data_IF_757869579955
#
_entry.id   IF_757869579955
#
_cell.length_a   1.000
_cell.length_b   1.000
_cell.length_c   1.000
_cell.angle_alpha   90.00
_cell.angle_beta   90.00
_cell.angle_gamma   90.00
#
_symmetry.space_group_name_H-M   'P 1'
#
loop_
_entity.id
_entity.type
_entity.pdbx_description
1 polymer ?
#
# COMPACT_ATOMS: atom_id res chain seq x y z
N UNK A 1 -35.90 -4.03 -13.87
CA UNK A 1 -34.56 -4.00 -12.52
C UNK A 1 -33.53 -3.30 -13.72
N UNK A 2 -32.52 -2.14 -12.68
CA UNK A 2 -32.02 -1.12 -12.98
C UNK A 2 -30.62 -1.63 -13.84
N UNK A 3 -30.48 -1.23 -15.14
CA UNK A 3 -29.33 -1.20 -15.37
C UNK A 3 -28.30 -0.45 -15.05
N UNK A 4 -26.84 -0.55 -14.11
CA UNK A 4 -26.25 0.17 -14.22
C UNK A 4 -25.02 0.38 -14.81
N UNK A 5 -24.82 1.71 -15.86
CA UNK A 5 -23.63 1.70 -16.48
C UNK A 5 -22.79 2.30 -15.55
N UNK A 6 -21.45 2.09 -15.15
CA UNK A 6 -20.53 2.71 -14.66
C UNK A 6 -19.97 3.42 -15.80
N UNK A 7 -20.01 4.48 -15.78
CA UNK A 7 -19.06 5.20 -16.67
C UNK A 7 -18.03 5.95 -16.00
N UNK A 8 -16.66 5.38 -16.25
CA UNK A 8 -15.48 6.11 -15.72
C UNK A 8 -14.98 7.27 -16.75
N UNK A 9 -15.36 8.25 -15.75
CA UNK A 9 -14.85 9.56 -16.39
C UNK A 9 -13.42 10.10 -16.42
N UNK A 10 -12.42 9.80 -17.25
CA UNK A 10 -10.91 10.19 -17.12
C UNK A 10 -11.16 11.46 -17.29
N UNK A 11 -11.35 12.37 -16.38
CA UNK A 11 -10.82 13.89 -16.13
C UNK A 11 -9.42 13.86 -15.88
N UNK A 12 -8.47 14.36 -17.58
CA UNK A 12 -7.75 15.06 -17.00
C UNK A 12 -7.24 16.48 -16.98
N UNK A 13 -6.88 17.39 -15.72
CA UNK A 13 -6.96 18.51 -15.46
C UNK A 13 -5.49 18.51 -15.88
N UNK A 14 -5.09 19.22 -17.23
CA UNK A 14 -3.94 20.42 -16.81
C UNK A 14 -3.91 21.35 -16.39
N UNK A 15 -3.34 21.89 -15.63
CA UNK A 15 -2.88 22.99 -14.87
C UNK A 15 -2.19 23.33 -16.06
N UNK A 16 -2.62 25.09 -16.28
CA UNK A 16 -1.87 26.48 -16.87
C UNK A 16 -1.50 27.11 -15.50
N UNK A 17 -0.34 27.56 -14.77
CA UNK A 17 -0.49 28.48 -13.87
C UNK A 17 -0.39 29.72 -14.40
N UNK A 18 -1.56 30.47 -14.57
CA UNK A 18 -1.69 31.98 -14.90
C UNK A 18 -1.74 32.98 -13.94
N UNK A 19 -0.74 33.44 -13.62
CA UNK A 19 -0.45 35.17 -12.99
C UNK A 19 -0.61 35.79 -11.57
N UNK A 20 -0.28 36.40 -11.31
CA UNK A 20 -0.22 37.27 -10.57
C UNK A 20 0.24 37.35 -9.17
N UNK A 21 0.90 37.91 -8.69
CA UNK A 21 1.97 38.42 -7.58
C UNK A 21 0.56 39.82 -6.75
N UNK A 22 0.27 39.64 -6.01
CA UNK A 22 -0.52 40.42 -4.86
C UNK A 22 0.22 40.45 -3.69
N UNK A 23 0.88 41.16 -2.80
CA UNK A 23 1.72 40.85 -1.67
C UNK A 23 0.52 41.08 -0.69
N UNK A 24 0.50 39.83 0.24
CA UNK A 24 -0.10 39.95 1.52
C UNK A 24 1.03 38.73 2.41
N UNK A 25 1.93 38.84 2.95
CA UNK A 25 2.97 38.47 4.30
C UNK A 25 1.66 37.88 5.39
N UNK A 26 1.15 37.14 4.99
CA UNK A 26 0.72 35.74 5.83
C UNK A 26 2.35 34.53 5.51
N UNK A 27 2.75 34.41 6.78
CA UNK A 27 3.66 33.16 6.75
C UNK A 27 2.83 31.81 6.79
N UNK A 28 2.58 31.41 5.97
CA UNK A 28 1.84 30.07 5.72
C UNK A 28 2.65 29.14 5.96
N UNK A 29 2.91 28.71 6.68
CA UNK A 29 3.95 27.34 7.64
C UNK A 29 3.39 26.74 6.36
N UNK A 30 4.20 25.72 5.56
CA UNK A 30 3.58 25.35 4.38
C UNK A 30 2.87 23.90 5.76
N UNK A 31 2.00 23.28 5.01
CA UNK A 31 1.03 22.47 6.02
C UNK A 31 1.69 21.43 5.09
N UNK A 32 2.81 20.67 5.65
CA UNK A 32 3.53 19.24 5.35
C UNK A 32 2.18 18.14 5.55
N UNK A 33 2.01 17.82 4.55
CA UNK A 33 0.44 16.53 4.57
C UNK A 33 1.61 15.25 4.18
N UNK A 34 1.46 14.55 5.32
CA UNK A 34 2.08 13.57 5.50
C UNK A 34 1.83 12.78 4.31
N UNK A 35 2.94 11.76 4.54
CA UNK A 35 2.93 10.29 3.40
C UNK A 35 2.06 9.48 3.82
N UNK A 36 1.88 8.31 2.60
CA UNK A 36 1.27 6.98 3.00
C UNK A 36 1.71 6.13 3.96
N UNK A 37 3.11 6.24 4.05
CA UNK A 37 3.94 5.54 4.94
C UNK A 37 4.00 6.09 6.55
N UNK A 38 3.62 7.51 6.17
CA UNK A 38 3.64 8.18 7.48
C UNK A 38 2.40 7.66 8.23
N UNK A 39 1.31 7.86 7.58
CA UNK A 39 -0.62 7.50 7.91
C UNK A 39 -0.38 6.33 8.30
N UNK A 40 0.30 5.09 7.40
CA UNK A 40 0.02 3.76 7.71
C UNK A 40 1.08 3.06 8.34
N UNK A 41 2.01 3.74 9.01
CA UNK A 41 3.42 2.86 10.03
C UNK A 41 2.25 2.17 11.22
N UNK A 42 2.58 0.70 11.06
CA UNK A 42 2.10 0.18 12.15
C UNK A 42 0.97 -0.37 11.91
N UNK A 43 0.16 0.17 10.83
CA UNK A 43 -1.34 -0.58 10.64
C UNK A 43 -1.28 -2.28 9.71
N UNK A 44 -1.78 -2.98 10.80
CA UNK A 44 -2.04 -4.49 10.31
C UNK A 44 -2.98 -4.79 9.30
N UNK A 45 -2.56 -5.39 8.05
CA UNK A 45 -3.37 -6.36 7.11
C UNK A 45 -3.47 -7.60 6.83
N UNK A 46 -4.84 -8.08 6.80
CA UNK A 46 -4.99 -9.40 6.39
C UNK A 46 -5.80 -9.37 5.28
N UNK A 47 -5.53 -10.77 4.41
CA UNK A 47 -6.08 -11.49 3.76
C UNK A 47 -5.95 -12.62 3.86
N UNK A 48 -7.54 -13.30 4.20
CA UNK A 48 -7.70 -14.52 4.52
C UNK A 48 -8.16 -15.11 3.16
N UNK A 49 -7.23 -16.03 2.49
CA UNK A 49 -7.55 -16.42 0.92
C UNK A 49 -8.62 -17.59 1.26
N UNK A 50 -7.95 -18.60 2.53
CA UNK A 50 -8.88 -19.91 2.93
C UNK A 50 -8.18 -20.27 4.14
N UNK A 51 -8.38 -21.19 5.07
CA UNK A 51 -8.51 -21.88 5.96
C UNK A 51 -6.83 -22.35 5.95
N UNK A 52 -5.93 -22.50 4.73
CA UNK A 52 -4.77 -22.71 5.05
C UNK A 52 -4.04 -21.69 4.34
N UNK A 53 -4.51 -20.81 3.89
CA UNK A 53 -3.31 -19.50 3.13
C UNK A 53 -4.23 -18.26 3.33
N UNK A 54 -3.36 -17.60 4.77
CA UNK A 54 -3.10 -16.35 5.07
C UNK A 54 -1.76 -15.68 5.07
N UNK A 55 -2.22 -14.19 4.67
CA UNK A 55 -1.52 -13.14 4.66
C UNK A 55 -1.78 -11.61 5.21
N UNK A 56 -0.65 -11.66 6.63
CA UNK A 56 -0.41 -10.45 7.11
C UNK A 56 0.37 -9.43 6.59
N UNK A 57 0.46 -8.29 6.52
CA UNK A 57 1.17 -7.30 6.01
C UNK A 57 1.13 -6.08 7.09
N UNK A 58 2.39 -5.66 7.15
CA UNK A 58 2.34 -4.62 8.04
C UNK A 58 3.60 -3.65 7.59
N UNK A 59 3.10 -2.25 7.68
CA UNK A 59 3.52 -1.17 6.79
C UNK A 59 4.71 -0.35 8.07
N UNK A 60 6.00 0.31 7.41
CA UNK A 60 6.61 1.04 8.03
C UNK A 60 6.97 2.38 7.53
N UNK A 61 7.41 3.64 8.50
CA UNK A 61 7.34 4.47 7.61
C UNK A 61 9.06 4.26 7.51
N UNK A 62 9.84 3.76 6.44
CA UNK A 62 11.08 3.13 5.96
C UNK A 62 11.23 2.74 4.80
N UNK A 63 11.59 3.68 4.02
CA UNK A 63 11.45 3.87 2.58
C UNK A 63 12.90 2.46 1.91
N UNK A 64 13.39 1.97 2.73
CA UNK A 64 13.92 1.23 2.55
C UNK A 64 13.32 -0.51 2.60
N UNK A 65 12.63 -0.14 3.97
CA UNK A 65 11.66 -1.42 4.06
C UNK A 65 10.24 -1.20 4.48
N UNK A 66 9.82 -0.64 3.62
CA UNK A 66 8.22 0.01 3.27
C UNK A 66 7.40 -1.40 4.36
N UNK A 67 7.52 -2.14 4.27
CA UNK A 67 6.70 -3.40 4.97
C UNK A 67 6.99 -4.32 5.59
N UNK A 68 6.65 -5.37 6.09
CA UNK A 68 6.92 -6.87 6.49
C UNK A 68 5.52 -7.44 6.34
N UNK A 69 6.18 -9.03 6.00
CA UNK A 69 4.85 -9.47 5.55
C UNK A 69 5.23 -11.15 6.76
N UNK A 70 3.68 -11.89 7.00
CA UNK A 70 3.52 -13.11 7.48
C UNK A 70 2.85 -13.34 6.96
N UNK A 71 3.25 -15.17 5.92
CA UNK A 71 2.62 -15.93 5.13
C UNK A 71 2.14 -17.20 5.67
N UNK A 72 1.09 -17.50 6.14
CA UNK A 72 0.82 -18.87 6.50
C UNK A 72 0.09 -19.87 4.77
N UNK A 73 0.97 -20.67 4.62
CA UNK A 73 0.95 -21.38 3.22
C UNK A 73 0.58 -23.07 3.60
N UNK A 74 0.22 -23.21 3.03
CA UNK A 74 -0.47 -24.74 3.06
C UNK A 74 -1.16 -25.52 4.17
N UNK A 75 -1.43 -24.48 4.61
CA UNK A 75 -1.61 -24.90 6.64
C UNK A 75 -0.69 -25.56 7.36
N UNK A 76 0.37 -24.98 7.20
CA UNK A 76 1.61 -25.65 7.78
C UNK A 76 1.48 -25.54 9.57
N UNK A 77 0.20 -24.30 9.91
CA UNK A 77 0.12 -24.19 11.17
C UNK A 77 1.24 -22.88 11.59
N UNK A 78 2.04 -22.86 10.84
CA UNK A 78 2.88 -21.95 11.30
C UNK A 78 3.26 -20.77 10.01
N UNK A 79 3.65 -19.28 10.50
CA UNK A 79 3.58 -18.14 9.65
C UNK A 79 5.60 -18.11 9.21
N UNK A 80 5.63 -17.78 7.89
CA UNK A 80 7.19 -17.69 7.36
C UNK A 80 7.17 -15.70 7.70
N UNK A 81 7.83 -15.18 8.17
CA UNK A 81 7.78 -14.19 8.32
C UNK A 81 9.11 -13.47 7.05
N UNK A 82 8.91 -12.20 6.39
CA UNK A 82 9.67 -11.30 5.81
C UNK A 82 9.73 -10.05 6.13
N UNK A 83 10.41 -9.37 5.99
CA UNK A 83 10.93 -8.04 6.03
C UNK A 83 11.35 -7.48 4.37
N UNK A 84 10.23 -6.82 3.83
CA UNK A 84 10.23 -6.48 2.53
C UNK A 84 11.07 -5.13 2.17
N UNK A 85 12.20 -6.04 1.86
CA UNK A 85 13.70 -4.72 1.70
C UNK A 85 13.76 -4.35 -0.26
N UNK A 86 13.16 -3.34 -0.37
CA UNK A 86 13.26 -2.86 -1.24
C UNK A 86 14.28 -3.52 -2.59
N UNK A 87 15.73 -3.26 -1.64
CA UNK A 87 17.30 -3.89 -2.79
C UNK A 87 17.27 -5.07 -2.65
N UNK A 88 16.68 -6.11 -2.39
CA UNK A 88 16.91 -7.45 -2.58
C UNK A 88 15.75 -8.20 -3.55
N UNK A 89 14.75 -6.76 -4.23
CA UNK A 89 13.82 -7.31 -5.24
C UNK A 89 14.61 -5.71 -6.83
N UNK A 90 15.34 -5.42 -6.49
CA UNK A 90 15.61 -4.02 -7.73
C UNK A 90 14.64 -3.55 -7.56
N UNK A 91 13.68 -2.97 -6.42
CA UNK A 91 12.80 -1.72 -6.53
C UNK A 91 12.86 -0.89 -5.41
N UNK A 92 11.96 0.12 -6.23
CA UNK A 92 11.89 2.07 -5.35
C UNK A 92 10.82 2.25 -5.60
N UNK A 93 10.50 2.97 -3.92
CA UNK A 93 9.09 4.05 -4.20
C UNK A 93 9.27 4.78 -5.34
N UNK A 94 8.68 4.97 -5.96
CA UNK A 94 8.27 6.16 -7.12
C UNK A 94 7.12 7.10 -6.59
N UNK A 95 6.20 6.46 -5.79
CA UNK A 95 5.35 7.64 -5.01
C UNK A 95 5.22 6.87 -3.56
N UNK A 96 4.43 8.34 -2.84
CA UNK A 96 4.21 8.14 -1.30
C UNK A 96 4.08 9.15 -1.15
N UNK A 97 2.32 9.41 -1.73
CA UNK A 97 1.37 10.79 -1.02
C UNK A 97 0.70 10.04 -0.15
N UNK A 98 -0.54 11.02 0.41
CA UNK A 98 -1.24 10.71 1.58
C UNK A 98 -2.18 9.49 1.05
N UNK A 99 -2.66 9.30 -0.50
CA UNK A 99 -3.64 8.45 -1.23
C UNK A 99 -3.60 7.30 -1.33
N UNK A 100 -1.78 7.19 -1.66
CA UNK A 100 -1.38 5.68 -2.15
C UNK A 100 0.26 6.01 -1.75
N UNK A 101 0.58 4.66 -2.23
CA UNK A 101 2.27 4.37 -2.11
C UNK A 101 2.44 3.19 -3.24
N UNK A 102 3.39 3.66 -4.41
CA UNK A 102 4.20 3.13 -5.56
C UNK A 102 4.97 2.50 -4.88
N UNK A 103 5.61 1.19 -5.46
CA UNK A 103 6.76 0.63 -5.56
C UNK A 103 6.99 0.09 -6.89
N UNK A 104 7.67 0.86 -7.79
CA UNK A 104 8.39 -0.12 -9.03
C UNK A 104 9.30 -0.95 -9.08
N UNK A 105 9.22 -1.62 -9.61
CA UNK A 105 10.53 -2.69 -9.93
C UNK A 105 11.33 -2.18 -11.03
N UNK A 106 12.45 -2.60 -11.01
CA UNK A 106 13.25 -2.89 -12.72
C UNK A 106 12.86 -3.35 -13.54
N UNK A 107 11.68 -4.72 -13.49
CA UNK A 107 11.37 -5.22 -14.34
C UNK A 107 10.17 -4.63 -14.92
N UNK A 108 9.76 -3.15 -15.13
CA UNK A 108 8.41 -2.29 -14.85
C UNK A 108 7.49 -2.86 -14.10
N UNK A 109 6.91 -3.88 -13.43
CA UNK A 109 6.19 -4.19 -12.76
C UNK A 109 5.96 -3.02 -11.41
N UNK A 110 5.11 -2.91 -11.32
CA UNK A 110 4.30 -2.00 -10.17
C UNK A 110 3.65 -2.66 -9.13
N UNK A 111 3.69 -2.02 -8.10
CA UNK A 111 2.72 -2.57 -6.80
C UNK A 111 2.22 -0.94 -6.07
N UNK A 112 0.81 -0.70 -6.40
CA UNK A 112 -0.28 0.08 -6.00
C UNK A 112 -0.76 -0.08 -4.66
N UNK A 113 -0.75 1.04 -3.21
CA UNK A 113 -1.31 0.38 -2.52
C UNK A 113 -2.23 1.78 -2.18
N UNK A 114 -3.56 1.08 -1.44
CA UNK A 114 -4.25 2.70 -1.37
C UNK A 114 -5.14 1.59 -0.04
N UNK A 115 -5.49 2.89 0.56
CA UNK A 115 -6.19 2.47 1.97
C UNK A 115 -8.09 3.28 1.72
N UNK A 116 -8.72 2.33 1.70
CA UNK A 116 -10.52 3.33 1.91
C UNK A 116 -10.79 2.54 3.10
N UNK A 117 -11.37 3.29 3.82
CA UNK A 117 -11.41 3.25 5.20
C UNK A 117 -11.16 2.27 6.04
N UNK A 118 -11.65 0.38 6.15
CA UNK A 118 -10.73 -0.19 6.68
C UNK A 118 -10.37 -1.36 5.97
N UNK A 119 -10.32 -1.01 4.26
CA UNK A 119 -9.49 -2.06 3.47
C UNK A 119 -8.35 -1.60 3.28
N UNK A 120 -7.55 -2.34 2.79
CA UNK A 120 -6.70 -1.85 1.83
C UNK A 120 -6.44 -3.04 0.68
N UNK A 121 -6.23 -1.90 -0.18
CA UNK A 121 -6.64 -2.50 -1.87
C UNK A 121 -4.82 -2.63 -2.07
N UNK A 122 -4.39 -3.60 -2.66
CA UNK A 122 -2.83 -4.05 -3.21
C UNK A 122 -3.48 -4.56 -4.71
N UNK A 123 -3.05 -3.29 -5.53
CA UNK A 123 -2.83 -3.69 -7.09
C UNK A 123 -1.41 -4.13 -7.73
N UNK A 124 -1.39 -5.08 -8.19
CA UNK A 124 0.10 -5.69 -8.48
C UNK A 124 -0.60 -5.54 -10.19
N UNK A 125 0.40 -4.84 -10.67
CA UNK A 125 0.65 -4.64 -12.34
C UNK A 125 1.88 -5.13 -12.39
N UNK A 126 1.70 -6.26 -13.52
CA UNK A 126 2.26 -7.02 -14.41
C UNK A 126 2.05 -7.28 -15.72
N UNK A 127 3.42 -7.75 -16.28
CA UNK A 127 3.38 -8.39 -17.82
C UNK A 127 2.07 -9.62 -18.54
N UNK A 128 1.64 -9.62 -17.16
CA UNK A 128 0.77 -10.80 -17.38
C UNK A 128 -0.93 -10.28 -17.16
N UNK A 129 -0.70 -9.31 -16.44
CA UNK A 129 -1.98 -8.75 -16.18
C UNK A 129 -2.66 -8.06 -15.17
N UNK A 130 -3.25 -7.60 -14.64
CA UNK A 130 -3.45 -6.85 -13.42
C UNK A 130 -4.13 -7.34 -12.85
N UNK A 131 -3.81 -7.65 -10.84
CA UNK A 131 -3.89 -8.35 -9.61
C UNK A 131 -4.79 -7.55 -9.01
N UNK A 132 -5.84 -7.69 -7.83
CA UNK A 132 -5.91 -6.74 -7.05
C UNK A 132 -6.48 -7.87 -6.12
N UNK A 133 -5.67 -7.42 -4.52
CA UNK A 133 -5.64 -7.89 -3.49
C UNK A 133 -6.42 -6.77 -2.73
N UNK A 134 -7.25 -7.17 -1.86
CA UNK A 134 -8.44 -6.87 -0.92
C UNK A 134 -7.85 -6.78 0.44
N UNK A 135 -7.28 -6.48 1.67
CA UNK A 135 -7.07 -6.40 2.72
C UNK A 135 -7.95 -6.06 4.13
N UNK A 136 -7.97 -6.55 4.68
CA UNK A 136 -8.91 -6.21 5.88
C UNK A 136 -7.85 -5.71 6.97
N UNK A 137 -8.59 -4.71 7.64
CA UNK A 137 -7.48 -4.13 8.81
C UNK A 137 -7.78 -4.98 9.69
N UNK A 138 -6.72 -5.40 10.78
CA UNK A 138 -6.67 -6.19 11.69
C UNK A 138 -5.87 -5.27 12.91
N UNK A 139 -6.49 -6.19 14.02
CA UNK A 139 -5.43 -5.22 15.65
C UNK A 139 -3.86 -5.77 15.48
N UNK A 140 -3.02 -5.30 15.24
CA UNK A 140 -1.83 -5.05 15.57
C UNK A 140 -1.05 -5.88 16.33
N UNK A 141 -1.70 -6.10 17.70
CA UNK A 141 -1.46 -6.97 18.45
C UNK A 141 -1.12 -8.82 18.29
N UNK A 142 -2.51 -8.48 16.81
CA UNK A 142 -2.49 -10.10 16.62
C UNK A 142 -1.12 -11.01 16.08
N UNK A 143 0.01 -9.72 15.46
CA UNK A 143 1.31 -10.51 15.18
C UNK A 143 2.15 -10.97 16.36
N UNK A 144 1.91 -10.67 17.37
CA UNK A 144 2.82 -11.29 18.55
C UNK A 144 2.54 -12.82 19.15
N UNK A 145 1.03 -12.85 18.54
CA UNK A 145 0.67 -14.38 18.77
C UNK A 145 0.47 -15.51 17.80
N UNK A 146 1.40 -14.93 16.55
CA UNK A 146 1.70 -15.73 15.54
C UNK A 146 3.03 -16.83 15.80
N UNK A 147 2.39 -17.84 15.43
CA UNK A 147 3.37 -19.24 15.55
C UNK A 147 4.13 -19.15 14.30
N UNK A 148 5.86 -18.77 14.59
CA UNK A 148 6.74 -18.38 13.61
C UNK A 148 7.16 -20.01 12.85
N UNK A 149 7.06 -20.01 11.42
CA UNK A 149 8.08 -21.40 11.12
C UNK A 149 9.64 -21.52 11.90
N UNK A 150 9.91 -22.83 11.99
CA UNK A 150 11.52 -22.66 12.57
C UNK A 150 12.26 -22.60 11.47
N UNK A 151 13.22 -21.53 10.74
CA UNK A 151 14.42 -21.68 10.04
C UNK A 151 15.29 -22.83 10.43
#
# INVERSE_FOLDING_TARGET
>A
MRHFYFTILVIVFGFTITTSCSSDDDEMTPVVEPTFLELHQGTLWQIAINEFNSEYLMFHNDASVPFEQWLLIYGAGCYEHSNYKLSDFDATITENTEEYLEITFNSGHVWLFAVEEDLMIWVDVTTEGIYNYIYEKQDSAIVDDLVMCTQ
#
